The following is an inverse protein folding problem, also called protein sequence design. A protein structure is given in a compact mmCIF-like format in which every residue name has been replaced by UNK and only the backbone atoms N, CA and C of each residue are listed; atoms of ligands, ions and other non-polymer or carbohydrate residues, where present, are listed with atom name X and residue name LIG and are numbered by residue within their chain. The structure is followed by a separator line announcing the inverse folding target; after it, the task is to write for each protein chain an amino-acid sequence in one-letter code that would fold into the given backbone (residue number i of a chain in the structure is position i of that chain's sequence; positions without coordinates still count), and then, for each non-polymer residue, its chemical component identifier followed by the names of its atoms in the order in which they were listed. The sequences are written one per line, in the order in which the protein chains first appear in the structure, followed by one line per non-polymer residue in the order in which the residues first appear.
data_IF_383019358442
#
_entry.id   IF_383019358442
#
_cell.length_a   1.000
_cell.length_b   1.000
_cell.length_c   1.000
_cell.angle_alpha   90.00
_cell.angle_beta   90.00
_cell.angle_gamma   90.00
#
_symmetry.space_group_name_H-M   'P 1'
#
loop_
_entity.id
_entity.type
_entity.pdbx_description
1 polymer ?
#
# COMPACT_ATOMS: atom_id res chain seq x y z
N UNK A 1 -17.91 -12.55 11.90
CA UNK A 1 -19.04 -13.64 12.49
C UNK A 1 -20.16 -12.66 13.05
N UNK A 2 -19.65 -11.83 13.97
CA UNK A 2 -20.52 -10.91 15.07
C UNK A 2 -21.15 -9.79 13.79
N UNK A 3 -20.84 -9.05 12.39
CA UNK A 3 -21.53 -8.47 11.75
C UNK A 3 -22.55 -8.98 11.14
N UNK A 4 -23.04 -10.39 11.07
CA UNK A 4 -23.93 -11.12 10.40
C UNK A 4 -24.70 -11.52 11.71
N UNK A 5 -24.49 -11.72 12.92
CA UNK A 5 -25.15 -11.78 14.11
C UNK A 5 -26.07 -10.45 14.51
N UNK A 6 -25.54 -9.29 14.42
CA UNK A 6 -25.84 -8.04 14.55
C UNK A 6 -26.96 -7.45 13.15
N UNK A 7 -27.37 -8.23 12.41
CA UNK A 7 -28.42 -7.72 11.34
C UNK A 7 -29.92 -8.26 11.69
N UNK A 8 -30.67 -7.45 11.89
CA UNK A 8 -31.81 -7.61 12.21
C UNK A 8 -32.42 -7.60 10.32
N UNK A 9 -32.92 -8.84 9.77
CA UNK A 9 -33.43 -9.06 9.01
C UNK A 9 -34.75 -8.38 8.30
N UNK A 10 -35.29 -7.46 7.64
CA UNK A 10 -36.72 -6.82 7.40
C UNK A 10 -37.02 -8.35 6.33
N UNK A 11 -38.51 -8.04 5.92
CA UNK A 11 -39.35 -9.43 5.59
C UNK A 11 -39.08 -9.28 4.01
N UNK A 12 -38.95 -8.13 2.84
CA UNK A 12 -38.38 -7.90 2.23
C UNK A 12 -36.78 -8.39 1.62
N UNK A 13 -35.90 -8.58 2.51
CA UNK A 13 -34.75 -8.77 2.34
C UNK A 13 -34.16 -9.37 2.42
N UNK A 14 -33.26 -10.07 0.98
CA UNK A 14 -33.36 -11.60 0.73
C UNK A 14 -32.11 -11.81 2.08
N UNK A 15 -32.10 -12.54 2.52
CA UNK A 15 -30.70 -12.84 3.17
C UNK A 15 -29.61 -14.03 2.89
N UNK A 16 -30.20 -14.45 1.59
CA UNK A 16 -28.59 -15.27 1.15
C UNK A 16 -27.65 -13.93 0.10
N UNK A 17 -28.60 -13.14 -0.55
CA UNK A 17 -27.97 -12.00 -0.48
C UNK A 17 -26.84 -11.14 0.26
N UNK A 18 -27.71 -10.41 1.14
CA UNK A 18 -27.12 -10.06 2.52
C UNK A 18 -25.78 -10.85 2.97
N UNK A 19 -25.96 -12.49 3.02
CA UNK A 19 -24.76 -13.30 3.87
C UNK A 19 -23.75 -13.34 2.75
N UNK A 20 -23.86 -13.67 1.30
CA UNK A 20 -22.72 -13.42 0.04
C UNK A 20 -22.37 -12.07 0.37
N UNK A 21 -22.76 -11.09 0.40
CA UNK A 21 -22.11 -9.89 0.40
C UNK A 21 -21.20 -9.58 1.88
N UNK A 22 -22.05 -10.29 3.33
CA UNK A 22 -20.68 -9.84 4.52
C UNK A 22 -19.74 -10.90 4.37
N UNK A 23 -19.70 -12.12 4.06
CA UNK A 23 -19.03 -13.36 4.02
C UNK A 23 -17.89 -13.48 3.02
N UNK A 24 -18.51 -12.86 2.06
CA UNK A 24 -17.51 -13.15 0.75
C UNK A 24 -16.87 -14.24 0.65
N UNK A 25 -15.65 -14.44 0.34
CA UNK A 25 -14.47 -15.67 0.39
C UNK A 25 -14.63 -16.74 1.52
N UNK A 26 -15.16 -16.31 2.48
CA UNK A 26 -15.31 -16.79 3.50
C UNK A 26 -16.81 -17.69 4.12
N UNK A 27 -17.71 -17.40 2.65
CA UNK A 27 -18.74 -18.02 2.66
C UNK A 27 -18.71 -19.73 2.90
N UNK A 28 -17.97 -19.72 1.81
CA UNK A 28 -17.35 -21.45 2.00
C UNK A 28 -17.73 -22.37 3.39
N UNK A 29 -17.16 -21.18 4.18
CA UNK A 29 -17.15 -22.25 5.33
C UNK A 29 -17.85 -21.90 6.84
N UNK A 30 -18.64 -21.19 6.51
CA UNK A 30 -19.87 -20.58 7.29
C UNK A 30 -21.37 -21.05 7.30
N UNK A 31 -21.76 -22.00 7.48
CA UNK A 31 -23.17 -22.11 7.64
C UNK A 31 -24.10 -21.00 8.78
N UNK A 32 -25.26 -20.91 7.75
CA UNK A 32 -26.17 -19.95 8.20
C UNK A 32 -27.87 -20.15 8.51
N UNK A 33 -28.68 -20.14 9.20
CA UNK A 33 -29.87 -19.97 9.81
C UNK A 33 -30.23 -18.71 9.45
N UNK A 34 -31.76 -18.60 9.35
CA UNK A 34 -32.39 -17.36 9.81
C UNK A 34 -33.67 -17.66 10.74
N UNK A 35 -33.29 -17.28 11.97
CA UNK A 35 -34.25 -17.48 13.03
C UNK A 35 -35.12 -16.05 13.70
N UNK A 36 -36.45 -15.83 13.89
CA UNK A 36 -36.87 -14.54 14.43
C UNK A 36 -36.30 -13.28 13.59
N UNK A 37 -36.02 -13.79 12.43
CA UNK A 37 -35.38 -12.60 11.40
C UNK A 37 -34.34 -12.37 11.67
N UNK A 38 -33.15 -12.99 12.77
CA UNK A 38 -31.86 -12.89 12.79
C UNK A 38 -30.50 -14.27 12.44
N UNK A 39 -29.46 -13.30 11.64
CA UNK A 39 -28.63 -14.76 11.48
C UNK A 39 -27.72 -15.62 12.49
N UNK A 40 -28.37 -16.48 12.52
CA UNK A 40 -27.97 -17.74 13.33
C UNK A 40 -26.88 -18.47 12.65
N UNK A 41 -25.34 -18.11 12.75
CA UNK A 41 -24.21 -18.47 11.80
C UNK A 41 -23.80 -19.84 13.07
N UNK A 42 -23.05 -20.30 11.96
CA UNK A 42 -22.25 -21.74 12.49
C UNK A 42 -21.14 -21.87 11.77
N UNK A 43 -19.50 -22.32 12.72
CA UNK A 43 -18.41 -22.39 11.32
C UNK A 43 -18.94 -24.33 11.08
N UNK A 44 -18.89 -23.88 9.49
CA UNK A 44 -18.43 -25.67 9.07
C UNK A 44 -16.99 -26.11 9.23
N UNK A 45 -17.19 -27.14 10.26
CA UNK A 45 -15.82 -27.20 11.29
C UNK A 45 -14.86 -28.56 10.16
N UNK A 46 -15.62 -29.58 9.29
CA UNK A 46 -15.44 -29.82 8.48
C UNK A 46 -14.38 -29.14 7.19
N UNK A 47 -15.11 -28.26 7.08
CA UNK A 47 -14.70 -27.01 5.50
C UNK A 47 -13.39 -26.29 5.86
N UNK A 48 -13.54 -26.17 7.51
CA UNK A 48 -12.38 -25.56 7.68
C UNK A 48 -11.30 -26.65 8.20
N UNK A 49 -11.62 -27.39 8.88
CA UNK A 49 -10.19 -28.56 9.04
C UNK A 49 -9.44 -28.63 7.51
N UNK A 50 -10.31 -29.19 6.53
CA UNK A 50 -9.98 -29.10 5.36
C UNK A 50 -9.37 -28.74 4.52
N UNK A 51 -9.19 -27.21 5.08
CA UNK A 51 -8.79 -26.02 4.40
C UNK A 51 -7.58 -25.96 5.15
N UNK A 52 -7.55 -25.99 6.16
CA UNK A 52 -6.56 -26.06 7.50
C UNK A 52 -4.99 -26.92 7.04
N UNK A 53 -5.46 -28.06 6.70
CA UNK A 53 -5.12 -29.49 6.22
C UNK A 53 -4.20 -29.44 5.22
N UNK A 54 -4.82 -28.00 4.28
CA UNK A 54 -3.94 -28.06 2.88
C UNK A 54 -3.79 -26.73 2.89
N UNK A 55 -3.59 -26.18 3.93
CA UNK A 55 -2.58 -25.32 3.83
C UNK A 55 -0.70 -25.24 4.16
N UNK A 56 -0.11 -24.30 3.15
CA UNK A 56 1.44 -24.55 3.06
C UNK A 56 1.76 -24.73 4.53
N UNK A 57 2.83 -25.05 5.17
CA UNK A 57 3.60 -25.20 6.17
C UNK A 57 4.76 -23.95 5.88
N UNK A 58 4.92 -23.32 6.62
CA UNK A 58 5.76 -22.31 6.56
C UNK A 58 6.73 -21.79 7.60
N UNK A 59 8.63 -22.17 7.52
CA UNK A 59 9.44 -22.65 8.52
C UNK A 59 10.19 -21.84 8.61
N UNK A 60 10.50 -20.70 8.97
CA UNK A 60 11.20 -19.69 9.67
C UNK A 60 12.98 -20.62 10.58
N UNK A 61 13.71 -20.37 10.02
CA UNK A 61 15.06 -20.78 10.75
C UNK A 61 15.76 -19.24 10.88
N UNK A 62 16.35 -19.45 12.05
CA UNK A 62 17.22 -18.25 12.69
C UNK A 62 18.45 -18.47 13.91
N UNK A 63 19.20 -17.92 13.69
CA UNK A 63 20.44 -17.99 14.81
C UNK A 63 20.61 -17.32 15.63
N UNK A 64 20.79 -17.29 16.93
CA UNK A 64 20.68 -15.69 17.72
C UNK A 64 19.27 -15.86 19.16
N UNK A 65 19.60 -15.07 20.12
CA UNK A 65 18.42 -14.98 21.03
C UNK A 65 17.77 -13.79 20.77
N UNK A 66 16.81 -14.96 19.98
CA UNK A 66 15.21 -14.05 19.79
C UNK A 66 14.32 -14.77 20.26
N UNK A 67 12.96 -13.88 20.39
CA UNK A 67 11.73 -14.44 20.57
C UNK A 67 11.14 -14.90 19.37
N UNK A 68 10.13 -15.71 19.33
CA UNK A 68 8.88 -16.30 18.12
C UNK A 68 8.81 -15.01 17.51
N UNK A 69 7.92 -14.10 18.11
CA UNK A 69 7.54 -12.48 17.84
C UNK A 69 8.38 -11.90 16.72
N UNK A 70 9.67 -12.06 17.77
CA UNK A 70 10.47 -10.76 17.22
C UNK A 70 11.49 -11.39 15.83
N UNK A 71 11.58 -13.06 15.75
CA UNK A 71 11.51 -14.01 14.54
C UNK A 71 11.15 -12.96 13.62
N UNK A 72 9.85 -13.02 13.72
CA UNK A 72 8.85 -12.99 12.83
C UNK A 72 8.45 -11.61 12.30
N UNK A 73 8.59 -10.48 13.37
CA UNK A 73 9.12 -8.85 12.65
C UNK A 73 10.61 -8.98 11.93
N UNK A 74 11.22 -9.47 12.37
CA UNK A 74 12.15 -9.31 11.53
C UNK A 74 12.34 -10.08 10.18
N UNK A 75 11.55 -11.40 10.12
CA UNK A 75 11.29 -11.62 8.80
C UNK A 75 10.64 -10.88 7.80
N UNK A 76 9.39 -10.12 8.48
CA UNK A 76 8.51 -9.32 8.06
C UNK A 76 9.05 -8.02 7.44
N UNK A 77 10.08 -7.59 8.09
CA UNK A 77 10.77 -6.44 8.04
C UNK A 77 11.56 -6.07 6.42
N UNK A 78 11.95 -7.45 5.53
CA UNK A 78 11.88 -7.83 4.66
C UNK A 78 11.30 -7.38 3.53
N UNK A 79 9.83 -7.46 3.90
CA UNK A 79 9.16 -7.03 2.62
C UNK A 79 9.74 -5.00 2.16
N UNK A 80 10.36 -4.46 3.39
CA UNK A 80 10.26 -3.53 2.79
C UNK A 80 11.68 -3.30 2.03
N UNK A 81 12.91 -4.26 1.91
CA UNK A 81 13.45 -4.72 0.85
C UNK A 81 13.26 -5.03 -0.37
N UNK A 82 12.06 -5.94 -0.22
CA UNK A 82 11.38 -6.36 -1.73
C UNK A 82 10.47 -5.15 -2.15
N UNK A 83 9.75 -4.51 -1.27
CA UNK A 83 9.37 -2.78 -1.63
C UNK A 83 10.32 -2.03 -2.29
N UNK A 84 11.44 -1.97 -2.23
CA UNK A 84 12.47 -1.35 -2.33
C UNK A 84 13.21 -1.67 -3.88
N UNK A 85 13.63 -3.11 -3.87
CA UNK A 85 13.82 -3.72 -4.92
C UNK A 85 12.70 -2.92 -6.22
N UNK A 86 11.17 -3.46 -6.08
CA UNK A 86 10.11 -3.21 -6.81
C UNK A 86 9.70 -2.03 -7.50
N UNK A 87 10.19 -0.96 -6.44
CA UNK A 87 10.36 0.61 -6.58
C UNK A 87 11.45 0.67 -7.73
N UNK A 88 12.72 0.35 -7.74
CA UNK A 88 13.69 0.59 -8.05
C UNK A 88 13.32 -0.04 -9.90
N UNK A 89 12.52 -1.04 -10.01
CA UNK A 89 12.37 -2.08 -11.09
C UNK A 89 11.34 -1.08 -11.65
N UNK A 90 10.31 -0.33 -11.17
CA UNK A 90 8.81 0.06 -11.89
C UNK A 90 8.50 1.60 -11.79
N UNK A 91 9.30 2.43 -10.68
CA UNK A 91 9.23 3.61 -10.88
C UNK A 91 10.41 3.92 -11.50
N UNK A 92 11.91 3.70 -10.80
CA UNK A 92 12.59 4.14 -10.94
C UNK A 92 13.67 3.78 -12.44
N UNK A 93 13.01 2.80 -12.91
CA UNK A 93 13.33 2.13 -14.14
C UNK A 93 14.74 1.90 -14.37
N UNK A 94 15.23 0.75 -13.40
CA UNK A 94 16.75 0.46 -12.64
C UNK A 94 17.32 -0.48 -13.97
N UNK A 95 16.27 -0.94 -14.91
CA UNK A 95 16.86 -1.63 -16.08
C UNK A 95 17.24 -1.02 -17.68
N UNK A 96 18.14 0.40 -17.64
CA UNK A 96 18.54 0.72 -19.05
C UNK A 96 19.19 -0.70 -20.01
N UNK A 97 18.56 -0.39 -21.41
CA UNK A 97 18.38 -1.84 -22.28
C UNK A 97 20.46 -1.99 -22.42
N UNK A 98 21.04 -0.51 -22.05
CA UNK A 98 22.31 -0.45 -22.95
C UNK A 98 23.52 -0.12 -22.43
N UNK A 99 23.86 -0.52 -21.08
CA UNK A 99 25.13 -0.43 -20.31
C UNK A 99 26.32 -1.05 -21.07
N UNK A 100 27.25 -0.16 -21.57
CA UNK A 100 28.28 -1.05 -22.27
C UNK A 100 29.60 -0.91 -21.18
N UNK A 101 29.58 -0.40 -20.02
CA UNK A 101 30.77 -0.76 -19.19
C UNK A 101 30.14 -1.09 -17.63
N UNK A 102 31.05 -2.11 -16.72
CA UNK A 102 30.90 -1.96 -15.18
C UNK A 102 30.68 -0.67 -14.79
N UNK A 103 31.65 0.51 -14.77
CA UNK A 103 31.84 1.53 -14.34
C UNK A 103 30.82 2.45 -14.76
N UNK A 104 29.67 2.44 -15.98
CA UNK A 104 29.22 3.12 -15.95
C UNK A 104 27.72 2.56 -15.54
N UNK A 105 27.45 0.90 -15.02
CA UNK A 105 26.49 0.21 -14.24
C UNK A 105 26.63 0.52 -13.09
N UNK A 106 28.03 0.55 -12.35
CA UNK A 106 28.25 0.89 -11.02
C UNK A 106 27.62 2.85 -10.48
N UNK A 107 27.73 3.66 -11.96
CA UNK A 107 27.39 5.25 -11.73
C UNK A 107 25.97 4.98 -11.70
N UNK A 108 25.19 4.42 -13.05
CA UNK A 108 24.00 3.98 -12.32
C UNK A 108 23.17 3.70 -11.25
N UNK A 109 23.81 2.45 -11.19
CA UNK A 109 23.16 2.00 -9.69
C UNK A 109 23.30 2.79 -8.47
N UNK A 110 24.34 3.76 -8.52
CA UNK A 110 24.63 4.75 -7.19
C UNK A 110 23.24 5.68 -7.16
N UNK A 111 23.08 6.11 -8.73
CA UNK A 111 21.89 7.28 -8.81
C UNK A 111 20.28 6.84 -8.29
N UNK A 112 20.20 5.33 -8.86
CA UNK A 112 18.85 4.79 -8.68
C UNK A 112 18.96 4.78 -7.38
N UNK A 113 20.12 4.55 -6.61
CA UNK A 113 19.49 4.41 -5.21
C UNK A 113 19.67 5.23 -4.18
N UNK A 114 20.45 6.86 -4.61
CA UNK A 114 19.67 8.00 -4.06
C UNK A 114 18.35 8.68 -4.49
N UNK A 115 17.81 7.87 -5.85
CA UNK A 115 16.55 8.46 -6.30
C UNK A 115 15.57 7.16 -5.25
N UNK A 116 15.78 6.31 -4.87
CA UNK A 116 14.98 5.28 -4.34
C UNK A 116 14.92 5.83 -2.25
N UNK A 117 16.44 6.46 -2.11
CA UNK A 117 16.34 7.38 -1.03
C UNK A 117 14.55 8.69 -1.15
N UNK A 118 15.42 9.08 -2.18
CA UNK A 118 14.79 10.51 -1.98
C UNK A 118 12.94 10.07 -1.86
N UNK A 119 12.68 9.37 -2.70
CA UNK A 119 11.00 9.15 -3.38
C UNK A 119 10.84 7.95 -1.66
N UNK A 120 11.60 6.92 -1.27
CA UNK A 120 10.96 6.60 0.05
C UNK A 120 10.50 7.30 1.30
N UNK A 121 12.05 8.68 1.33
CA UNK A 121 11.44 9.62 2.55
C UNK A 121 10.34 10.47 2.01
N UNK A 122 9.85 10.59 0.26
CA UNK A 122 8.79 11.30 -0.27
C UNK A 122 7.39 10.96 0.18
N UNK A 123 7.01 9.50 -0.19
CA UNK A 123 6.39 8.73 0.49
C UNK A 123 6.13 8.54 2.22
N UNK A 124 7.04 8.79 3.04
CA UNK A 124 6.87 8.91 4.49
C UNK A 124 6.57 10.11 4.41
N UNK A 125 7.10 11.00 3.50
CA UNK A 125 6.33 12.82 4.52
C UNK A 125 4.50 12.36 3.86
N UNK A 126 4.59 11.64 2.72
CA UNK A 126 2.71 11.82 2.21
C UNK A 126 2.09 10.95 3.06
N UNK A 127 2.75 10.28 3.79
CA UNK A 127 2.04 9.16 5.01
C UNK A 127 1.88 9.95 6.19
N UNK A 128 2.55 10.33 6.31
CA UNK A 128 2.56 11.36 7.71
C UNK A 128 1.66 12.89 7.45
N UNK A 129 1.27 13.38 6.23
CA UNK A 129 0.42 14.28 6.08
C UNK A 129 -0.45 13.59 5.61
N UNK A 130 -1.60 12.20 5.58
CA UNK A 130 -1.75 11.84 4.55
C UNK A 130 -2.43 12.10 3.25
N UNK A 131 -1.36 12.82 2.88
CA UNK A 131 -1.56 12.67 1.52
C UNK A 131 -1.34 11.69 0.70
N UNK A 132 -1.12 10.84 0.89
CA UNK A 132 -1.27 8.98 0.40
C UNK A 132 -2.31 8.50 0.05
N UNK A 133 -4.07 9.33 0.30
CA UNK A 133 -5.48 8.76 0.53
C UNK A 133 -5.55 9.71 -1.05
N UNK A 134 -4.72 10.65 -1.57
CA UNK A 134 -5.78 11.80 -2.53
C UNK A 134 -4.53 11.39 -3.66
N UNK A 135 -3.87 10.77 -3.10
CA UNK A 135 -2.71 11.25 -4.46
C UNK A 135 -1.77 10.18 -4.06
N UNK A 136 -1.49 9.41 -5.80
CA UNK A 136 -0.19 8.58 -5.36
C UNK A 136 1.32 9.53 -5.83
N UNK A 137 2.50 9.45 -5.48
CA UNK A 137 3.67 9.79 -5.42
C UNK A 137 4.06 10.61 -7.03
N UNK A 138 3.85 9.87 -8.00
CA UNK A 138 3.58 10.35 -9.07
C UNK A 138 2.96 11.14 -9.44
N UNK A 139 1.40 11.23 -9.17
CA UNK A 139 0.24 12.09 -9.33
C UNK A 139 0.77 13.51 -8.75
N UNK A 140 1.39 13.51 -7.66
CA UNK A 140 1.87 14.16 -6.25
C UNK A 140 2.92 15.56 -6.91
N UNK A 141 4.03 14.38 -8.33
CA UNK A 141 4.84 15.03 -8.60
C UNK A 141 4.79 15.38 -9.71
N UNK A 142 3.60 15.09 -10.39
CA UNK A 142 2.98 15.76 -11.67
C UNK A 142 2.34 17.22 -11.55
N UNK A 143 1.66 16.92 -10.19
CA UNK A 143 0.85 18.07 -10.20
C UNK A 143 1.86 19.49 -9.48
N UNK A 144 2.72 18.91 -9.15
CA UNK A 144 3.96 20.07 -8.37
C UNK A 144 4.70 20.91 -9.86
N UNK A 145 5.13 19.72 -10.53
CA UNK A 145 5.80 20.20 -12.07
C UNK A 145 5.21 21.26 -12.58
N UNK A 146 4.24 21.38 -12.22
CA UNK A 146 3.28 22.33 -13.37
C UNK A 146 3.55 24.00 -12.57
N UNK A 147 4.53 23.53 -11.80
CA UNK A 147 5.02 25.43 -10.93
C UNK A 147 6.01 25.34 -12.10
N UNK A 148 6.38 26.61 -12.49
CA UNK A 148 7.29 26.64 -12.81
C UNK A 148 8.65 28.52 -13.20
N UNK A 149 8.85 28.65 -12.88
CA UNK A 149 9.77 29.91 -12.45
C UNK A 149 10.00 30.18 -13.89
N UNK A 150 9.71 31.82 -14.07
CA UNK A 150 9.89 32.55 -15.61
C UNK A 150 10.93 33.17 -15.28
N UNK A 151 12.07 33.62 -15.82
CA UNK A 151 13.23 34.45 -16.12
C UNK A 151 13.09 35.90 -17.32
N UNK A 152 12.72 36.68 -16.59
CA UNK A 152 12.47 37.82 -17.34
C UNK A 152 13.94 38.13 -17.97
N UNK A 153 13.91 39.39 -18.99
CA UNK A 153 14.99 39.47 -19.83
C UNK A 153 16.07 40.25 -19.07
N UNK A 154 15.44 41.37 -17.78
CA UNK A 154 15.72 41.95 -17.36
C UNK A 154 16.71 41.19 -15.93
N UNK A 155 16.40 39.65 -15.67
CA UNK A 155 17.04 38.84 -14.79
C UNK A 155 15.67 38.44 -13.61
N UNK A 156 14.80 39.32 -13.70
CA UNK A 156 13.73 38.94 -12.56
C UNK A 156 12.95 37.51 -12.97
N UNK A 157 12.67 37.56 -11.51
CA UNK A 157 12.17 35.95 -11.61
C UNK A 157 10.90 35.76 -10.93
N UNK A 158 9.77 35.17 -11.88
CA UNK A 158 8.57 35.07 -11.73
C UNK A 158 8.04 33.92 -11.63
N UNK A 159 7.43 33.27 -10.08
CA UNK A 159 7.13 32.52 -10.15
C UNK A 159 5.49 31.82 -10.97
N UNK A 160 5.03 30.35 -11.53
CA UNK A 160 3.47 30.95 -11.85
C UNK A 160 2.94 30.80 -10.90
N UNK A 161 1.44 31.19 -11.18
CA UNK A 161 -0.09 31.17 -10.11
C UNK A 161 0.11 29.43 -9.57
N UNK A 162 0.28 29.45 -8.32
CA UNK A 162 0.49 28.22 -7.77
C UNK A 162 -1.59 28.09 -7.50
N UNK A 163 -1.73 26.99 -7.95
CA UNK A 163 -3.26 26.44 -7.82
C UNK A 163 -3.83 25.92 -6.19
N UNK A 164 -4.83 26.26 -5.77
CA UNK A 164 -5.41 25.74 -4.54
C UNK A 164 -4.87 24.17 -3.80
N UNK A 165 -4.68 23.58 -5.14
CA UNK A 165 -4.38 21.70 -5.00
C UNK A 165 -2.69 21.64 -4.91
N UNK A 166 -1.74 22.55 -5.26
CA UNK A 166 -0.42 22.69 -5.01
C UNK A 166 -0.58 23.23 -4.07
N UNK A 167 -1.19 24.52 -3.89
CA UNK A 167 -1.01 25.00 -2.28
C UNK A 167 -1.47 24.06 -0.93
N UNK A 168 -2.49 23.21 -1.22
CA UNK A 168 -2.43 22.35 -0.27
C UNK A 168 -1.31 21.37 -0.29
N UNK A 169 -0.71 20.84 -1.15
CA UNK A 169 0.12 19.59 -1.15
C UNK A 169 1.07 20.76 -0.30
N UNK A 170 1.63 21.44 -0.91
CA UNK A 170 2.75 22.81 -0.08
C UNK A 170 2.94 22.32 1.49
N UNK A 171 1.66 23.22 1.93
CA UNK A 171 1.46 23.15 3.11
C UNK A 171 1.68 21.91 3.86
N UNK A 172 0.84 21.00 3.02
CA UNK A 172 0.86 19.85 3.95
C UNK A 172 1.92 18.76 3.97
N UNK A 173 2.91 19.46 3.38
CA UNK A 173 4.54 18.86 3.18
C UNK A 173 5.01 19.94 4.11
N UNK A 174 4.57 20.99 4.71
CA UNK A 174 5.28 22.21 5.10
C UNK A 174 6.24 22.70 4.50
N UNK A 175 6.49 22.87 3.26
CA UNK A 175 7.19 23.71 1.92
C UNK A 175 6.46 24.57 1.73
N UNK A 176 7.36 26.11 2.09
CA UNK A 176 7.05 27.28 1.25
C UNK A 176 6.97 26.95 -0.04
N UNK A 177 5.62 27.72 0.04
CA UNK A 177 5.53 28.28 -1.72
C UNK A 177 6.65 29.19 -2.49
#
# INVERSE_FOLDING_TARGET
MEVLKAKNLKPWMNPGEIFRAAAKRDAKFIEWKVVDGRFQVSLRKNAVSQAINKMGKFILLYRGEFSWVECLALYRSKDVVEKGFDMLKNDIDLMPADLRTDSILRGYLFIAFLALILRMKLMRLMIEAELNKKYSAEGLLTELEKIKVMILPDGEKITTEITKKQREILDALQMCA
#
